data_IF_073804936464
#
_entry.id   IF_073804936464
#
_cell.length_a   1.000
_cell.length_b   1.000
_cell.length_c   1.000
_cell.angle_alpha   90.00
_cell.angle_beta   90.00
_cell.angle_gamma   90.00
#
_symmetry.space_group_name_H-M   'P 1'
#
loop_
_entity.id
_entity.type
_entity.pdbx_description
1 polymer ?
#
# COMPACT_ATOMS: atom_id res chain seq x y z
N UNK A 1 27.79 18.93 -22.62
CA UNK A 1 27.19 18.25 -21.66
C UNK A 1 26.80 18.62 -20.09
N UNK A 2 25.22 18.74 -20.04
CA UNK A 2 24.72 19.24 -18.60
C UNK A 2 24.67 17.48 -18.17
N UNK A 3 25.01 17.91 -17.39
CA UNK A 3 24.67 16.61 -16.15
C UNK A 3 23.42 17.00 -15.58
N UNK A 4 22.34 16.27 -16.35
CA UNK A 4 20.96 16.22 -15.11
C UNK A 4 21.55 15.76 -14.40
N UNK A 5 22.09 16.26 -12.58
CA UNK A 5 21.70 16.43 -11.60
C UNK A 5 20.28 15.49 -11.14
N UNK A 6 20.10 14.14 -11.15
CA UNK A 6 18.84 13.55 -11.04
C UNK A 6 18.42 14.24 -9.67
N UNK A 7 17.48 15.04 -9.41
CA UNK A 7 17.13 15.04 -8.52
C UNK A 7 16.12 14.53 -8.28
N UNK A 8 16.18 13.14 -6.71
CA UNK A 8 14.77 12.39 -6.81
C UNK A 8 16.11 10.95 -6.10
N UNK A 9 15.12 10.25 -5.53
CA UNK A 9 15.63 8.92 -4.70
C UNK A 9 15.14 8.03 -5.80
N UNK A 10 15.83 7.01 -6.19
CA UNK A 10 15.40 5.79 -7.16
C UNK A 10 14.64 4.95 -6.38
N UNK A 11 13.22 3.96 -7.18
CA UNK A 11 12.36 3.40 -6.61
C UNK A 11 12.70 2.10 -7.48
N UNK A 12 12.77 1.33 -7.27
CA UNK A 12 12.66 -0.40 -7.84
C UNK A 12 11.04 -1.29 -7.38
N UNK A 13 10.56 -1.15 -8.17
CA UNK A 13 9.38 -2.50 -7.59
C UNK A 13 9.72 -3.97 -8.18
N UNK A 14 9.44 -4.63 -7.42
CA UNK A 14 10.18 -6.39 -8.24
C UNK A 14 8.78 -7.20 -7.43
N UNK A 15 8.37 -7.93 -8.19
CA UNK A 15 7.40 -9.03 -7.96
C UNK A 15 7.39 -10.28 -8.33
N UNK A 16 7.82 -10.96 -7.20
CA UNK A 16 7.89 -12.22 -7.10
C UNK A 16 6.63 -13.45 -7.21
N UNK A 17 6.52 -14.97 -7.29
CA UNK A 17 5.35 -15.14 -8.04
C UNK A 17 4.78 -16.26 -6.91
N UNK A 18 4.94 -15.94 -5.66
CA UNK A 18 4.56 -16.85 -4.23
C UNK A 18 3.26 -17.30 -4.51
N UNK A 19 2.36 -16.19 -4.89
CA UNK A 19 0.78 -16.59 -5.24
C UNK A 19 0.52 -16.90 -6.75
N UNK A 20 -0.20 -18.14 -6.54
CA UNK A 20 -0.50 -19.17 -7.99
C UNK A 20 -1.60 -18.02 -8.76
N UNK A 21 -2.08 -16.79 -8.45
CA UNK A 21 -2.56 -16.20 -10.01
C UNK A 21 -2.37 -14.92 -10.12
N UNK A 22 -1.43 -14.09 -10.53
CA UNK A 22 -0.88 -12.56 -10.55
C UNK A 22 -0.75 -12.58 -11.87
N UNK A 23 -1.60 -11.53 -12.54
CA UNK A 23 -1.42 -10.55 -13.31
C UNK A 23 -1.11 -9.54 -12.36
N UNK A 24 -0.32 -8.79 -11.44
CA UNK A 24 -0.41 -7.70 -10.60
C UNK A 24 -0.25 -6.47 -11.28
N UNK A 25 -1.11 -6.05 -11.36
CA UNK A 25 -0.73 -4.69 -11.55
C UNK A 25 -0.47 -3.47 -10.56
N UNK A 26 0.65 -3.26 -10.99
CA UNK A 26 1.28 -2.26 -9.38
C UNK A 26 0.64 -0.96 -9.71
N UNK A 27 -0.09 -0.05 -9.30
CA UNK A 27 -0.28 1.26 -9.08
C UNK A 27 0.51 1.82 -8.05
N UNK A 28 1.04 3.26 -8.64
CA UNK A 28 1.29 4.38 -7.99
C UNK A 28 0.34 5.58 -7.44
N UNK A 29 0.05 5.41 -6.67
CA UNK A 29 -1.26 7.33 -6.00
C UNK A 29 -0.36 7.55 -4.80
N UNK A 30 -0.57 9.16 -5.13
CA UNK A 30 -0.49 10.07 -3.52
C UNK A 30 -2.25 9.92 -3.36
N UNK A 31 -2.51 10.06 -2.18
CA UNK A 31 -3.59 10.16 -1.33
C UNK A 31 -3.87 12.28 -1.39
N UNK A 32 -3.09 12.70 -1.29
CA UNK A 32 -2.86 14.38 -1.25
C UNK A 32 -2.21 15.03 -2.49
N UNK A 33 -2.48 15.04 -3.55
CA UNK A 33 -1.82 16.25 -4.64
C UNK A 33 -2.70 17.23 -4.52
N UNK A 34 -2.66 18.18 -2.52
CA UNK A 34 -2.57 19.40 -3.00
C UNK A 34 -2.14 19.93 -4.64
N UNK A 35 -2.79 20.64 -5.37
CA UNK A 35 -2.12 20.79 -6.27
C UNK A 35 -1.24 21.57 -6.62
N UNK A 36 0.40 20.95 -6.84
CA UNK A 36 1.02 22.04 -7.18
C UNK A 36 2.87 20.45 -6.28
N UNK A 37 2.01 19.45 -5.68
CA UNK A 37 3.02 18.27 -4.83
C UNK A 37 4.20 17.99 -5.97
N UNK A 38 5.21 17.61 -5.94
CA UNK A 38 5.88 16.86 -6.59
C UNK A 38 5.55 15.17 -6.20
N UNK A 39 5.82 14.92 -7.96
CA UNK A 39 5.77 13.43 -8.16
C UNK A 39 6.30 12.51 -8.86
N UNK A 40 6.13 11.10 -8.68
CA UNK A 40 7.12 10.67 -9.07
C UNK A 40 6.94 10.76 -11.26
N UNK A 41 8.17 10.25 -11.53
CA UNK A 41 7.97 10.34 -13.35
C UNK A 41 7.81 9.16 -13.48
N UNK A 42 6.75 8.25 -13.61
CA UNK A 42 6.07 7.38 -14.04
C UNK A 42 4.63 7.52 -13.77
N UNK A 43 3.90 5.92 -14.76
CA UNK A 43 2.96 6.14 -14.69
C UNK A 43 2.04 5.68 -13.44
N UNK A 44 0.70 5.64 -13.31
CA UNK A 44 0.26 5.89 -12.03
C UNK A 44 -0.77 3.80 -12.28
N UNK A 45 -0.07 3.59 -12.91
CA UNK A 45 -0.63 1.96 -13.18
C UNK A 45 0.13 1.21 -14.08
N UNK A 46 0.60 0.11 -14.39
CA UNK A 46 0.99 -1.01 -15.28
C UNK A 46 0.86 -2.54 -14.77
N UNK A 47 0.87 -3.36 -15.68
CA UNK A 47 1.21 -4.65 -16.08
C UNK A 47 2.16 -5.42 -15.25
N UNK A 48 2.63 -5.65 -14.03
CA UNK A 48 3.66 -6.51 -13.55
C UNK A 48 3.57 -7.81 -13.86
N UNK A 49 4.28 -8.33 -14.84
CA UNK A 49 4.51 -9.84 -14.95
C UNK A 49 4.92 -10.60 -13.69
N UNK A 50 4.83 -11.99 -13.79
CA UNK A 50 5.36 -12.48 -12.63
C UNK A 50 7.42 -12.59 -12.96
N UNK A 51 7.94 -12.21 -11.80
CA UNK A 51 9.86 -11.62 -11.74
C UNK A 51 10.11 -10.37 -12.80
N UNK A 52 9.33 -9.58 -12.66
CA UNK A 52 9.66 -8.02 -13.39
C UNK A 52 10.06 -7.40 -12.15
N UNK A 53 11.02 -6.32 -13.00
CA UNK A 53 11.01 -5.32 -12.29
C UNK A 53 11.13 -4.50 -12.98
N UNK A 54 10.58 -3.33 -11.94
CA UNK A 54 10.73 -1.51 -12.96
C UNK A 54 10.94 -0.46 -11.60
N UNK A 55 11.76 0.19 -12.13
CA UNK A 55 12.44 1.44 -11.51
C UNK A 55 12.01 2.98 -11.99
N UNK A 56 11.82 3.68 -11.87
CA UNK A 56 11.50 4.87 -11.85
C UNK A 56 12.54 6.10 -10.79
N UNK A 57 12.06 7.17 -10.88
CA UNK A 57 12.34 8.44 -9.52
C UNK A 57 11.18 9.05 -8.98
N UNK A 58 11.89 9.12 -7.59
CA UNK A 58 10.83 10.05 -6.77
C UNK A 58 11.38 11.64 -6.42
N UNK A 59 11.06 12.39 -6.53
CA UNK A 59 11.05 13.58 -6.01
C UNK A 59 11.72 13.51 -4.87
N UNK A 60 12.73 13.82 -4.32
CA UNK A 60 13.04 14.11 -2.86
C UNK A 60 11.76 14.76 -1.68
N UNK A 61 11.10 15.21 -2.00
CA UNK A 61 10.14 16.09 -1.24
C UNK A 61 8.80 15.24 -1.07
N UNK A 62 8.67 13.86 -1.92
CA UNK A 62 7.13 12.86 -2.45
C UNK A 62 6.64 13.13 -1.05
N UNK A 63 5.75 13.12 -1.21
CA UNK A 63 4.42 13.46 0.60
C UNK A 63 3.26 12.60 0.39
N UNK A 64 3.44 11.80 0.99
CA UNK A 64 1.40 11.43 1.06
C UNK A 64 1.71 10.03 -0.23
N UNK A 65 2.95 9.43 -0.35
CA UNK A 65 3.24 8.41 -1.56
C UNK A 65 2.15 7.38 -1.19
N UNK A 66 1.85 6.44 -1.96
CA UNK A 66 1.42 5.16 -1.68
C UNK A 66 1.21 4.51 -2.70
N UNK A 67 2.15 2.95 -2.59
CA UNK A 67 2.50 2.06 -3.83
C UNK A 67 1.90 0.58 -3.42
N UNK A 68 0.76 0.31 -4.16
CA UNK A 68 -0.14 -1.13 -3.82
C UNK A 68 -0.45 -1.79 -5.29
N UNK A 69 -0.13 -3.08 -4.57
CA UNK A 69 -0.63 -4.23 -6.29
C UNK A 69 -1.66 -4.53 -6.09
N UNK A 70 -2.73 -4.87 -7.24
CA UNK A 70 -3.89 -4.82 -7.71
C UNK A 70 -3.90 -6.72 -7.94
N UNK A 71 -5.31 -7.36 -8.05
CA UNK A 71 -5.29 -8.71 -8.00
C UNK A 71 -6.40 -9.33 -9.16
N UNK A 72 -6.40 -9.82 -9.87
CA UNK A 72 -7.34 -10.37 -10.38
C UNK A 72 -8.15 -9.59 -11.51
N UNK A 73 -7.54 -8.64 -11.97
CA UNK A 73 -7.61 -7.38 -12.96
C UNK A 73 -8.38 -7.84 -14.24
N UNK A 74 -9.45 -6.96 -14.71
CA UNK A 74 -10.04 -7.59 -16.13
C UNK A 74 -10.00 -6.03 -16.48
N UNK A 75 -9.27 -5.33 -17.33
CA UNK A 75 -8.91 -3.93 -18.02
C UNK A 75 -10.17 -3.95 -19.69
N UNK A 76 -10.40 -5.36 -19.71
CA UNK A 76 -11.19 -5.06 -20.93
C UNK A 76 -12.68 -4.81 -20.84
N UNK A 77 -13.22 -4.98 -19.85
CA UNK A 77 -14.46 -5.01 -19.44
C UNK A 77 -14.80 -3.23 -19.34
N UNK A 78 -16.30 -3.08 -19.75
CA UNK A 78 -16.97 -1.89 -19.47
C UNK A 78 -16.92 -1.94 -18.10
N UNK A 79 -16.58 -0.40 -17.27
CA UNK A 79 -16.84 -0.42 -15.82
C UNK A 79 -17.10 0.79 -15.49
N UNK A 80 -18.94 0.62 -15.35
CA UNK A 80 -19.57 1.37 -14.67
C UNK A 80 -19.44 2.33 -14.08
N UNK A 81 -18.39 2.31 -12.59
CA UNK A 81 -17.11 2.47 -11.80
C UNK A 81 -15.65 2.98 -11.66
N UNK A 82 -16.06 3.38 -13.03
CA UNK A 82 -14.55 4.47 -13.90
C UNK A 82 -13.47 3.39 -13.50
N UNK A 83 -13.94 1.96 -13.64
CA UNK A 83 -12.17 1.30 -13.66
C UNK A 83 -12.19 0.91 -11.96
N UNK A 84 -12.83 1.08 -10.96
CA UNK A 84 -12.45 0.96 -9.87
C UNK A 84 -12.87 -0.66 -9.12
N UNK A 85 -14.03 -1.05 -10.05
CA UNK A 85 -13.85 -2.58 -10.02
C UNK A 85 -13.50 -3.27 -11.15
N UNK A 86 -12.87 -3.18 -11.73
CA UNK A 86 -12.00 -3.97 -13.04
C UNK A 86 -10.97 -5.00 -12.13
N UNK A 87 -10.43 -4.67 -11.17
CA UNK A 87 -9.89 -5.65 -10.04
C UNK A 87 -10.48 -5.90 -8.94
N UNK A 88 -10.23 -7.85 -8.79
CA UNK A 88 -11.20 -8.45 -7.67
C UNK A 88 -10.76 -7.84 -6.87
N UNK A 89 -9.10 -6.84 -6.44
CA UNK A 89 -8.91 -6.39 -4.98
C UNK A 89 -7.71 -5.49 -5.07
N UNK A 90 -7.62 -3.83 -4.73
CA UNK A 90 -6.84 -3.39 -4.77
C UNK A 90 -7.30 -2.19 -6.03
N UNK A 91 -8.28 -2.35 -6.87
CA UNK A 91 -8.75 -1.93 -7.84
C UNK A 91 -8.70 -0.22 -7.52
N UNK A 92 -8.77 1.08 -8.46
CA UNK A 92 -8.55 2.18 -8.80
C UNK A 92 -9.69 3.09 -9.81
N UNK A 93 -10.45 3.91 -9.39
CA UNK A 93 -10.10 4.86 -10.36
C UNK A 93 -9.62 5.04 -11.81
N UNK A 94 -10.21 5.25 -12.62
CA UNK A 94 -8.87 5.25 -13.82
C UNK A 94 -8.95 3.92 -14.40
N UNK A 95 -9.16 2.75 -13.95
CA UNK A 95 -8.81 1.62 -14.65
C UNK A 95 -6.85 0.75 -14.56
N UNK A 96 -6.59 0.50 -15.53
CA UNK A 96 -5.31 -0.15 -15.75
C UNK A 96 -4.46 1.51 -14.94
N UNK A 97 -4.22 2.39 -15.63
CA UNK A 97 -3.86 3.90 -15.34
C UNK A 97 -4.88 4.51 -14.44
N UNK A 98 -4.66 4.21 -13.08
CA UNK A 98 -5.22 4.94 -12.28
C UNK A 98 -5.17 6.33 -12.54
N UNK A 99 -6.56 7.10 -11.99
CA UNK A 99 -6.58 8.82 -11.88
C UNK A 99 -5.70 9.36 -10.74
N UNK A 100 -4.70 10.51 -11.30
CA UNK A 100 -4.06 11.01 -10.61
C UNK A 100 -4.69 12.02 -9.61
N UNK A 101 -5.78 12.37 -9.41
CA UNK A 101 -7.12 13.16 -9.35
C UNK A 101 -8.01 12.34 -8.11
N UNK A 102 -7.60 11.28 -7.25
CA UNK A 102 -8.67 10.48 -6.47
C UNK A 102 -8.56 9.48 -6.49
N UNK A 103 -7.89 8.51 -7.69
CA UNK A 103 -8.20 7.17 -7.92
C UNK A 103 -7.47 6.42 -6.95
N UNK A 104 -7.90 6.77 -5.37
CA UNK A 104 -7.45 5.88 -4.41
C UNK A 104 -7.65 4.39 -4.21
N UNK A 105 -6.25 3.40 -4.01
CA UNK A 105 -6.76 2.27 -4.19
C UNK A 105 -8.52 1.89 -3.14
N UNK A 106 -8.86 0.60 -3.78
CA UNK A 106 -10.27 -0.06 -3.55
C UNK A 106 -9.67 -0.53 -2.22
N UNK A 107 -9.64 -0.78 -1.14
CA UNK A 107 -9.67 -1.68 -0.23
C UNK A 107 -10.47 -3.16 -0.43
N UNK A 108 -9.33 -4.74 -0.34
CA UNK A 108 -8.19 -4.06 0.85
C UNK A 108 -7.16 -4.24 -0.02
N UNK A 109 -6.16 -3.61 0.37
CA UNK A 109 -4.78 -3.50 -0.09
C UNK A 109 -3.85 -2.96 0.61
N UNK A 110 -2.79 -4.08 0.34
CA UNK A 110 -1.29 -3.93 1.53
C UNK A 110 -0.71 -2.57 0.45
N UNK A 111 -0.20 -1.42 1.53
CA UNK A 111 0.53 -0.41 1.18
C UNK A 111 2.15 -0.85 1.16
N UNK A 112 2.47 0.50 0.85
CA UNK A 112 3.96 0.59 0.95
C UNK A 112 3.75 2.48 1.01
N UNK A 113 3.58 2.96 1.85
CA UNK A 113 3.76 4.39 2.05
C UNK A 113 4.63 4.73 2.57
N UNK A 114 4.79 6.47 1.90
CA UNK A 114 5.97 7.20 1.46
C UNK A 114 5.91 8.62 2.19
N UNK A 115 6.58 9.23 2.86
CA UNK A 115 6.93 10.92 3.04
C UNK A 115 8.47 11.18 3.07
N UNK A 116 8.81 11.40 1.88
CA UNK A 116 10.63 11.67 1.85
C UNK A 116 10.68 12.95 2.44
N UNK A 117 11.83 13.91 2.68
CA UNK A 117 12.39 14.80 3.56
C UNK A 117 11.70 15.30 4.54
N UNK A 118 10.58 14.53 5.18
CA UNK A 118 9.62 15.21 6.38
C UNK A 118 10.06 15.72 7.78
N UNK A 119 9.02 15.84 8.31
CA UNK A 119 10.15 16.24 9.51
C UNK A 119 11.05 16.02 10.39
N UNK A 120 12.16 16.72 10.55
CA UNK A 120 13.51 16.58 11.08
C UNK A 120 14.34 15.86 9.86
N UNK A 121 14.00 16.24 8.96
CA UNK A 121 14.71 15.93 7.55
C UNK A 121 15.03 14.19 7.58
N UNK A 122 14.05 13.41 7.73
CA UNK A 122 13.49 12.11 7.48
C UNK A 122 12.67 11.76 7.08
N UNK A 123 12.73 10.73 5.76
CA UNK A 123 12.35 9.40 4.89
C UNK A 123 11.12 9.00 6.25
N UNK A 124 10.09 9.05 5.96
CA UNK A 124 8.91 8.13 6.50
C UNK A 124 8.73 7.19 5.41
N UNK A 125 8.73 5.91 5.95
CA UNK A 125 7.77 4.95 5.23
C UNK A 125 7.13 3.78 5.76
N UNK A 126 6.33 3.01 5.73
CA UNK A 126 5.81 1.83 6.03
C UNK A 126 4.87 0.61 5.29
N UNK A 127 4.95 -0.41 5.78
CA UNK A 127 4.17 -1.21 5.47
C UNK A 127 2.83 -1.21 5.99
N UNK A 128 1.76 -0.87 5.27
CA UNK A 128 0.66 -0.65 5.81
C UNK A 128 -0.50 -1.34 5.50
N UNK A 129 -1.83 -2.04 6.40
CA UNK A 129 -2.66 -2.82 6.21
C UNK A 129 -3.85 -1.81 7.22
N UNK A 130 -3.79 -0.87 7.24
CA UNK A 130 -4.62 -0.20 7.31
C UNK A 130 -5.69 0.02 6.56
N UNK A 131 -5.45 -0.21 5.15
CA UNK A 131 -6.10 -0.18 4.19
C UNK A 131 -6.61 -2.36 3.89
N UNK A 132 -6.35 -2.73 4.71
CA UNK A 132 -6.37 -4.57 5.04
C UNK A 132 -5.30 -4.98 4.32
N UNK A 133 -5.21 -5.95 3.80
CA UNK A 133 -4.70 -6.97 2.81
C UNK A 133 -5.03 -7.63 1.80
N UNK A 134 -3.99 -7.36 0.76
CA UNK A 134 -4.51 -8.21 -0.27
C UNK A 134 -2.62 -8.78 -1.09
N UNK A 135 -1.77 -8.24 -0.58
CA UNK A 135 -0.28 -9.14 -0.93
C UNK A 135 0.57 -8.67 -0.02
N UNK A 136 1.54 -9.78 0.09
CA UNK A 136 2.30 -9.76 0.98
C UNK A 136 3.56 -8.85 0.62
N UNK A 137 4.18 -7.71 1.37
CA UNK A 137 4.87 -6.71 0.76
C UNK A 137 6.28 -6.49 1.74
N UNK A 138 7.15 -5.73 1.31
CA UNK A 138 8.36 -5.44 1.57
C UNK A 138 9.36 -4.25 0.87
N UNK A 139 9.71 -3.24 2.05
CA UNK A 139 10.00 -2.21 2.23
C UNK A 139 12.11 -2.24 1.57
N UNK A 140 12.67 -2.09 0.90
CA UNK A 140 14.43 -2.16 1.30
C UNK A 140 14.73 -0.75 1.16
N UNK A 141 16.09 -0.49 1.70
CA UNK A 141 16.49 1.07 1.48
C UNK A 141 18.16 1.01 0.92
N UNK A 142 18.39 -0.39 0.76
CA UNK A 142 20.15 -0.24 0.38
C UNK A 142 21.03 0.30 1.29
N UNK A 143 20.35 0.94 2.41
CA UNK A 143 21.66 1.69 3.58
C UNK A 143 21.29 1.61 4.92
N UNK A 144 21.17 0.39 5.66
CA UNK A 144 20.97 -0.06 6.68
C UNK A 144 20.01 0.80 7.43
N UNK A 145 18.92 0.96 6.91
CA UNK A 145 17.41 2.02 7.78
C UNK A 145 17.02 0.22 7.77
N UNK A 146 15.67 0.65 8.68
CA UNK A 146 14.77 -0.50 8.97
C UNK A 146 14.43 -0.96 7.57
N UNK A 147 13.90 -2.66 7.46
CA UNK A 147 13.69 -2.46 5.86
C UNK A 147 11.85 -3.64 6.52
N UNK A 148 10.64 -2.63 6.73
CA UNK A 148 9.58 -3.23 7.34
C UNK A 148 9.05 -4.17 5.95
N UNK A 149 8.40 -5.19 6.58
CA UNK A 149 7.63 -5.97 5.73
C UNK A 149 6.08 -6.79 6.23
N UNK A 150 5.38 -7.09 5.56
CA UNK A 150 4.13 -8.03 6.05
C UNK A 150 4.83 -9.14 4.74
N UNK A 151 5.58 -10.08 4.89
CA UNK A 151 6.09 -11.25 4.13
C UNK A 151 5.02 -12.48 3.89
N UNK A 152 3.94 -12.87 4.76
CA UNK A 152 3.05 -13.60 4.61
C UNK A 152 1.96 -13.34 3.94
N UNK A 153 1.34 -13.99 3.21
CA UNK A 153 -0.04 -14.14 2.94
C UNK A 153 -1.27 -15.03 3.99
N UNK A 154 -2.11 -13.27 3.98
CA UNK A 154 -2.86 -13.28 5.35
C UNK A 154 -4.21 -13.95 4.99
N UNK A 155 -4.39 -13.68 3.51
CA UNK A 155 -5.31 -14.53 2.72
C UNK A 155 -6.14 -15.76 3.15
N UNK A 156 -5.64 -16.42 2.94
CA UNK A 156 -6.02 -17.89 3.57
C UNK A 156 -6.26 -18.61 4.67
N UNK A 157 -5.34 -17.38 5.78
CA UNK A 157 -5.81 -17.77 7.85
C UNK A 157 -7.10 -16.40 7.77
N UNK A 158 -7.28 -15.34 6.99
CA UNK A 158 -8.06 -14.54 7.31
C UNK A 158 -9.44 -15.05 7.98
N UNK A 159 -9.93 -14.59 9.12
CA UNK A 159 -10.91 -14.74 10.11
C UNK A 159 -12.41 -14.31 9.32
N UNK A 160 -13.21 -15.63 9.61
CA UNK A 160 -14.58 -15.40 7.96
C UNK A 160 -14.97 -14.09 7.75
N UNK A 161 -15.17 -13.37 9.06
CA UNK A 161 -15.85 -12.73 8.70
C UNK A 161 -15.03 -11.17 7.36
N UNK A 162 -14.07 -11.31 7.90
CA UNK A 162 -13.17 -9.90 7.00
C UNK A 162 -12.21 -10.79 5.84
N UNK A 163 -12.44 -12.36 6.04
CA UNK A 163 -11.82 -13.17 4.64
C UNK A 163 -12.60 -12.59 3.36
N UNK A 164 -11.38 -12.77 2.30
CA UNK A 164 -11.75 -11.80 1.45
C UNK A 164 -11.80 -10.54 0.44
N UNK A 165 -11.93 -10.01 -0.77
CA UNK A 165 -12.49 -10.68 -1.57
C UNK A 165 -11.69 -11.97 -2.41
N UNK A 166 -12.52 -12.67 -2.94
CA UNK A 166 -12.32 -14.19 -3.67
C UNK A 166 -12.28 -13.62 -4.92
N UNK A 167 -11.39 -14.72 -5.88
CA UNK A 167 -11.01 -14.90 -6.75
C UNK A 167 -11.65 -16.02 -7.78
N UNK A 168 -11.75 -16.34 -8.83
CA UNK A 168 -12.99 -17.02 -9.69
C UNK A 168 -12.77 -18.49 -9.29
N UNK A 169 -11.67 -19.21 -8.17
CA UNK A 169 -11.23 -20.31 -8.09
C UNK A 169 -11.81 -20.73 -6.36
N UNK A 170 -12.34 -19.47 -6.09
CA UNK A 170 -12.77 -19.59 -4.27
C UNK A 170 -11.22 -19.25 -4.06
N UNK A 171 -10.39 -18.79 -3.95
CA UNK A 171 -9.22 -18.43 -3.28
C UNK A 171 -9.17 -16.84 -2.35
N UNK A 172 -9.50 -16.92 -1.27
CA UNK A 172 -8.98 -15.79 -0.74
C UNK A 172 -8.12 -14.72 -0.93
N UNK A 173 -8.27 -13.59 -1.68
CA UNK A 173 -7.23 -13.06 -2.62
C UNK A 173 -6.78 -11.51 -1.67
N UNK A 174 -7.76 -11.52 -0.46
CA UNK A 174 -7.29 -10.30 0.78
C UNK A 174 -7.96 -10.91 1.98
N UNK A 175 -7.95 -9.59 2.75
CA UNK A 175 -8.45 -10.06 4.08
C UNK A 175 -8.98 -8.41 4.12
N UNK A 176 -10.06 -8.62 4.87
CA UNK A 176 -10.61 -6.78 5.06
C UNK A 176 -10.11 -6.43 6.29
N UNK A 177 -9.62 -5.52 7.02
CA UNK A 177 -9.82 -4.77 8.08
C UNK A 177 -11.51 -4.29 8.74
N UNK A 178 -11.35 -4.60 9.99
CA UNK A 178 -12.09 -4.26 10.50
C UNK A 178 -13.41 -2.78 9.89
N UNK A 179 -12.38 -1.89 9.87
CA UNK A 179 -13.24 -0.33 9.20
C UNK A 179 -14.21 -1.03 8.04
N UNK A 180 -13.83 -1.67 7.26
CA UNK A 180 -14.55 -2.25 5.86
C UNK A 180 -15.79 -2.82 5.47
N UNK A 181 -15.73 -2.95 7.18
CA UNK A 181 -17.27 -3.90 7.89
C UNK A 181 -17.92 -2.89 8.47
N UNK A 182 -17.85 -2.04 9.13
CA UNK A 182 -18.67 -1.06 9.98
C UNK A 182 -19.36 -0.60 9.27
N UNK A 183 -20.82 -0.59 9.41
CA UNK A 183 -21.64 0.06 9.35
C UNK A 183 -21.98 1.73 9.24
N UNK A 184 -21.22 2.62 10.11
CA UNK A 184 -21.02 3.68 10.48
C UNK A 184 -19.35 4.19 10.63
N UNK A 185 -18.69 3.90 9.27
CA UNK A 185 -17.22 4.36 9.04
C UNK A 185 -17.02 5.31 9.21
N UNK A 186 -17.86 6.86 9.14
CA UNK A 186 -17.93 7.91 9.45
C UNK A 186 -17.81 8.33 11.24
N UNK A 187 -18.23 7.62 11.76
CA UNK A 187 -17.55 7.54 13.34
C UNK A 187 -18.01 6.37 13.98
N UNK A 188 -16.86 5.74 13.72
CA UNK A 188 -16.45 4.22 14.41
C UNK A 188 -15.30 4.04 14.99
N UNK A 189 -14.87 3.26 16.24
CA UNK A 189 -14.05 3.21 16.25
C UNK A 189 -13.01 1.70 15.56
N UNK A 190 -13.88 1.35 14.91
CA UNK A 190 -12.80 0.30 13.80
C UNK A 190 -12.11 1.13 12.58
N UNK A 191 -12.87 2.43 12.53
CA UNK A 191 -12.09 3.17 11.78
C UNK A 191 -11.63 4.44 11.80
N UNK A 192 -11.52 4.44 13.39
CA UNK A 192 -10.85 5.56 14.31
C UNK A 192 -11.56 7.03 13.69
N UNK A 193 -12.56 7.01 13.41
CA UNK A 193 -13.05 8.65 12.47
C UNK A 193 -14.33 8.81 13.78
N UNK A 194 -14.57 10.35 13.14
CA UNK A 194 -15.93 11.10 14.09
C UNK A 194 -15.08 11.66 15.58
N UNK A 195 -15.78 11.35 16.55
CA UNK A 195 -15.75 10.91 18.15
C UNK A 195 -14.16 9.96 18.29
N UNK A 196 -13.82 8.75 17.27
CA UNK A 196 -12.92 8.24 17.39
C UNK A 196 -11.44 8.63 16.83
N UNK A 197 -11.23 10.00 16.85
CA UNK A 197 -10.32 10.23 15.86
C UNK A 197 -8.99 10.62 17.02
N UNK A 198 -8.94 10.37 17.99
CA UNK A 198 -7.62 10.21 18.59
C UNK A 198 -7.01 9.03 18.70
N UNK A 199 -5.75 8.88 19.09
CA UNK A 199 -5.05 7.50 19.92
C UNK A 199 -5.87 7.28 21.10
N UNK A 200 -6.34 8.36 22.25
CA UNK A 200 -7.10 8.34 23.42
C UNK A 200 -8.26 7.56 23.39
N UNK A 201 -8.72 8.05 22.11
CA UNK A 201 -10.33 7.22 21.47
C UNK A 201 -10.66 6.21 21.09
N UNK A 202 -9.06 6.14 20.00
CA UNK A 202 -8.96 4.82 18.82
C UNK A 202 -8.15 4.03 19.57
N UNK A 203 -8.33 3.06 20.65
CA UNK A 203 -7.49 2.53 21.01
C UNK A 203 -7.45 1.14 20.02
N UNK A 204 -6.41 0.29 20.09
CA UNK A 204 -6.54 -0.99 19.16
C UNK A 204 -7.52 -2.05 19.41
N UNK A 205 -8.06 -2.00 20.29
CA UNK A 205 -9.19 -2.94 20.77
C UNK A 205 -10.51 -3.01 19.94
N UNK A 206 -10.44 -1.38 19.44
CA UNK A 206 -11.46 -0.57 18.48
C UNK A 206 -11.16 -1.61 16.98
N UNK A 207 -10.04 -2.09 16.74
CA UNK A 207 -10.00 -3.15 15.33
C UNK A 207 -9.95 -4.20 15.73
N UNK A 208 -10.96 -4.75 15.26
CA UNK A 208 -11.01 -6.37 15.49
C UNK A 208 -10.12 -7.38 14.86
N UNK A 209 -9.22 -6.91 13.57
CA UNK A 209 -8.19 -6.83 12.78
C UNK A 209 -6.97 -7.12 13.32
N UNK A 210 -6.90 -6.22 14.24
CA UNK A 210 -5.41 -5.62 14.86
C UNK A 210 -4.33 -7.04 15.23
N UNK A 211 -4.76 -7.78 16.11
CA UNK A 211 -4.32 -9.01 16.55
C UNK A 211 -3.97 -10.38 15.74
N UNK A 212 -4.99 -10.23 14.81
CA UNK A 212 -4.60 -10.94 13.50
C UNK A 212 -3.28 -10.67 12.27
N UNK A 213 -3.74 -9.29 11.99
CA UNK A 213 -2.29 -8.46 11.14
C UNK A 213 -1.05 -8.33 12.31
N UNK A 214 -1.34 -8.03 13.28
CA UNK A 214 0.02 -8.38 13.99
C UNK A 214 0.90 -9.30 14.25
N UNK A 215 -0.15 -9.93 14.36
CA UNK A 215 0.61 -11.56 14.69
C UNK A 215 1.47 -12.16 13.36
N UNK A 216 0.78 -12.24 12.02
CA UNK A 216 1.34 -12.11 10.96
C UNK A 216 2.58 -11.15 10.56
N UNK A 217 2.49 -9.81 10.46
CA UNK A 217 3.20 -8.50 10.02
C UNK A 217 3.21 -8.27 11.06
N UNK A 218 4.57 -7.91 12.14
CA UNK A 218 4.51 -7.20 13.56
C UNK A 218 5.10 -6.21 13.19
N UNK A 219 5.79 -5.91 11.80
CA UNK A 219 6.24 -4.50 11.59
C UNK A 219 5.54 -3.77 10.30
N UNK A 220 4.67 -4.43 10.07
CA UNK A 220 3.37 -3.47 9.22
C UNK A 220 2.17 -2.81 10.46
N UNK A 221 1.78 -1.75 9.89
CA UNK A 221 0.80 -0.65 10.50
C UNK A 221 -0.92 -1.67 10.43
N UNK A 222 -1.20 -1.76 11.73
CA UNK A 222 -2.27 -2.98 11.57
C UNK A 222 -4.03 -1.84 11.68
N UNK A 223 -3.52 -0.48 11.98
CA UNK A 223 -4.92 0.65 12.55
C UNK A 223 -4.58 1.94 12.06
N UNK A 224 -4.92 2.75 12.19
CA UNK A 224 -4.88 3.75 12.90
C UNK A 224 -4.18 4.78 13.40
N UNK A 225 -3.86 4.43 14.14
CA UNK A 225 -3.31 5.06 15.36
C UNK A 225 -2.43 3.93 16.13
N UNK A 226 -1.78 2.72 15.33
CA UNK A 226 -1.10 1.88 15.50
C UNK A 226 0.47 2.72 16.30
N UNK A 227 1.09 1.97 17.32
CA UNK A 227 1.99 2.26 18.06
C UNK A 227 2.94 2.40 16.85
N UNK A 228 4.23 3.93 17.27
CA UNK A 228 5.43 3.87 16.08
C UNK A 228 6.67 2.48 15.96
N UNK A 229 6.03 1.93 16.08
CA UNK A 229 7.02 0.56 15.19
C UNK A 229 6.28 0.92 13.98
N UNK A 230 5.43 0.89 13.46
CA UNK A 230 5.07 0.92 11.65
C UNK A 230 5.64 2.29 10.85
N UNK A 231 6.04 3.66 12.01
CA UNK A 231 6.65 4.77 11.22
C UNK A 231 8.37 4.18 11.39
N UNK A 232 9.11 4.04 10.50
CA UNK A 232 10.17 3.42 9.66
C UNK A 232 10.25 4.92 9.35
N UNK A 233 11.83 5.32 9.91
CA UNK A 233 12.47 6.46 9.35
C UNK A 233 13.97 6.05 8.82
N UNK A 234 14.52 6.96 8.23
CA UNK A 234 15.71 7.04 7.60
C UNK A 234 15.96 8.62 7.24
N UNK A 235 17.42 9.09 7.83
CA UNK A 235 18.15 10.04 7.49
C UNK A 235 18.38 10.28 5.88
N UNK A 236 17.29 11.60 5.46
CA UNK A 236 17.02 12.00 4.22
C UNK A 236 18.18 12.43 3.46
N UNK A 237 19.43 12.69 4.48
CA UNK A 237 20.67 13.11 3.96
C UNK A 237 21.17 12.10 3.07
N UNK A 238 20.68 10.40 3.61
CA UNK A 238 21.77 9.38 3.09
C UNK A 238 21.19 9.76 2.02
N UNK A 239 20.40 10.13 0.98
CA UNK A 239 19.38 10.01 -0.37
C UNK A 239 19.35 8.12 -0.74
N UNK A 240 18.47 7.76 -0.26
CA UNK A 240 18.08 6.14 -0.26
C UNK A 240 17.25 5.74 -1.44
N UNK A 241 17.76 4.86 -1.74
CA UNK A 241 16.82 3.98 -2.86
C UNK A 241 16.10 2.87 -2.33
N UNK A 242 14.68 2.90 -2.58
CA UNK A 242 13.68 2.69 -1.83
C UNK A 242 13.38 0.99 -3.42
N UNK A 243 13.44 -0.23 -2.47
CA UNK A 243 12.88 -1.81 -3.28
C UNK A 243 11.64 -1.57 -2.28
N UNK A 244 10.89 -1.86 -3.13
CA UNK A 244 9.39 -2.60 -3.16
C UNK A 244 9.18 -3.59 -3.54
N UNK A 245 8.95 -4.76 -2.65
CA UNK A 245 9.29 -6.12 -2.98
C UNK A 245 7.93 -6.60 -2.73
N UNK A 246 7.61 -7.04 -3.93
CA UNK A 246 5.63 -7.61 -3.65
C UNK A 246 6.03 -9.43 -3.58
N UNK A 247 5.33 -10.09 -2.82
CA UNK A 247 5.44 -11.80 -2.14
C UNK A 247 6.88 -11.89 -2.35
N UNK A 248 7.87 -10.80 -1.43
CA UNK A 248 9.43 -11.64 -1.19
C UNK A 248 9.52 -12.79 -0.81
N UNK A 249 10.81 -13.52 -1.30
CA UNK A 249 10.89 -14.64 -1.17
C UNK A 249 11.20 -15.18 0.38
N UNK A 250 11.03 -15.97 1.22
CA UNK A 250 11.08 -16.12 2.42
C UNK A 250 12.27 -15.85 2.81
#
# INVERSE_FOLDING_TARGET
MHALLLYGQLFVITLYPNITSLGVLTALHQIYTQLGNPKPDYTTGWEAKPYSSVSFSAPDNWKAGRIWGRRDCNFNANDPNDGATQCVSGGCKGGLVCDPNGGTGVPPATLAEFTLSGDGNKDFYDVSLVDGFNLPLRIDNGKGCRAPECAVDLGPNCPAQFKGPFDSTGFPVGCKNACLLDPNPANSPACCSGQFDTLETCPSTGSATYNYFKSGCPDAYAYAFDDQRGLWTCDAGLKVDYTITFCPPP
#
